data_IF_397833689762
#
_entry.id   IF_397833689762
#
_cell.length_a   1.000
_cell.length_b   1.000
_cell.length_c   1.000
_cell.angle_alpha   90.00
_cell.angle_beta   90.00
_cell.angle_gamma   90.00
#
_symmetry.space_group_name_H-M   'P 1'
#
loop_
_entity.id
_entity.type
_entity.pdbx_description
1 polymer ?
#
# COMPACT_ATOMS: atom_id res chain seq x y z
N UNK A 1 -4.27 16.23 -40.80
CA UNK A 1 -2.92 16.19 -40.84
C UNK A 1 -2.45 14.79 -40.80
N UNK A 2 -2.15 14.10 -41.85
CA UNK A 2 -1.07 12.55 -42.17
C UNK A 2 -0.32 12.03 -41.32
N UNK A 3 -0.92 11.46 -39.79
CA UNK A 3 0.21 11.15 -38.89
C UNK A 3 1.51 10.14 -40.02
N UNK A 4 2.56 10.41 -40.22
CA UNK A 4 3.78 9.83 -40.71
C UNK A 4 4.11 8.71 -39.99
N UNK A 5 4.30 7.44 -40.72
CA UNK A 5 5.00 6.14 -39.81
C UNK A 5 6.19 6.71 -38.96
N UNK A 6 6.36 6.50 -37.82
CA UNK A 6 7.36 6.59 -37.09
C UNK A 6 8.67 5.82 -37.67
N UNK A 7 8.26 4.56 -38.29
CA UNK A 7 9.22 3.53 -38.87
C UNK A 7 9.98 4.69 -39.83
N UNK A 8 9.31 5.13 -40.93
CA UNK A 8 10.17 6.16 -42.22
C UNK A 8 10.64 7.39 -41.55
N UNK A 9 10.77 7.68 -40.39
CA UNK A 9 11.94 8.73 -40.04
C UNK A 9 13.48 8.52 -40.20
N UNK A 10 14.58 9.57 -40.81
CA UNK A 10 15.84 8.72 -40.49
C UNK A 10 16.94 10.09 -40.13
N UNK A 11 17.79 9.55 -39.16
CA UNK A 11 18.74 10.47 -38.92
C UNK A 11 18.71 12.01 -39.54
N UNK A 12 19.10 11.78 -40.95
CA UNK A 12 18.91 13.20 -41.54
C UNK A 12 17.69 13.89 -41.43
N UNK A 13 16.60 13.35 -41.61
CA UNK A 13 15.03 14.50 -42.01
C UNK A 13 15.27 14.79 -39.67
N UNK A 14 15.61 13.89 -38.89
CA UNK A 14 16.06 15.07 -37.60
C UNK A 14 17.00 15.72 -37.24
N UNK A 15 17.81 16.82 -38.90
CA UNK A 15 18.26 17.96 -38.93
C UNK A 15 17.43 18.81 -39.10
N UNK A 16 16.62 18.85 -39.13
CA UNK A 16 15.03 19.63 -39.77
C UNK A 16 14.67 20.48 -38.23
N UNK A 17 15.17 21.64 -37.93
CA UNK A 17 14.95 22.29 -36.71
C UNK A 17 13.38 22.63 -36.95
N UNK A 18 12.50 22.89 -38.09
CA UNK A 18 10.79 23.39 -37.98
C UNK A 18 10.45 21.67 -37.19
N UNK A 19 10.76 20.81 -36.96
CA UNK A 19 10.25 19.22 -36.03
C UNK A 19 9.93 19.54 -35.09
N UNK A 20 8.90 19.74 -34.74
CA UNK A 20 7.83 19.79 -33.35
C UNK A 20 8.43 18.99 -32.47
N UNK A 21 8.16 19.39 -31.10
CA UNK A 21 8.76 18.28 -29.75
C UNK A 21 7.75 17.09 -29.77
N UNK A 22 6.65 16.99 -30.32
CA UNK A 22 6.12 15.71 -30.43
C UNK A 22 6.51 14.47 -31.09
N UNK A 23 6.61 15.09 -31.88
CA UNK A 23 7.53 13.71 -33.36
C UNK A 23 8.61 13.84 -32.87
N UNK A 24 9.60 14.62 -32.24
CA UNK A 24 10.75 14.17 -31.37
C UNK A 24 10.55 12.86 -30.23
N UNK A 25 9.22 12.75 -29.46
CA UNK A 25 8.80 12.16 -28.53
C UNK A 25 8.78 10.79 -28.83
N UNK A 26 7.76 10.74 -30.33
CA UNK A 26 7.12 9.98 -30.77
C UNK A 26 8.65 8.98 -31.66
N UNK A 27 9.23 9.28 -31.83
CA UNK A 27 10.59 8.98 -32.91
C UNK A 27 11.55 8.35 -31.25
N UNK A 28 11.73 8.78 -30.33
CA UNK A 28 12.24 8.59 -29.08
C UNK A 28 12.01 6.86 -28.41
N UNK A 29 10.64 6.82 -28.83
CA UNK A 29 9.73 5.59 -28.65
C UNK A 29 10.27 4.61 -29.25
N UNK A 30 10.02 5.06 -30.59
CA UNK A 30 10.07 4.03 -31.48
C UNK A 30 11.44 3.58 -31.99
N UNK A 31 12.53 4.03 -32.42
CA UNK A 31 13.89 4.22 -32.11
C UNK A 31 14.96 4.58 -31.86
N UNK A 32 15.64 3.58 -30.71
CA UNK A 32 16.25 3.82 -29.95
C UNK A 32 17.84 3.97 -30.10
N UNK A 33 18.28 3.64 -31.83
CA UNK A 33 18.96 4.23 -32.72
C UNK A 33 19.32 5.53 -32.84
N UNK A 34 18.55 6.38 -32.68
CA UNK A 34 18.12 7.47 -33.55
C UNK A 34 18.23 8.67 -31.66
N UNK A 35 18.31 7.93 -31.02
CA UNK A 35 18.68 8.67 -29.49
C UNK A 35 19.73 9.60 -29.52
N UNK A 36 20.92 9.37 -30.31
CA UNK A 36 21.93 10.44 -30.58
C UNK A 36 21.59 11.67 -31.23
N UNK A 37 20.49 11.83 -32.38
CA UNK A 37 20.34 12.48 -32.93
C UNK A 37 19.52 13.59 -31.85
N UNK A 38 18.34 12.91 -31.69
CA UNK A 38 17.48 13.22 -31.07
C UNK A 38 17.73 14.41 -29.82
N UNK A 39 18.90 13.78 -29.23
CA UNK A 39 19.63 14.18 -28.02
C UNK A 39 20.47 15.83 -28.62
N UNK A 40 20.73 15.46 -29.85
CA UNK A 40 21.58 17.10 -30.69
C UNK A 40 20.46 18.04 -31.09
N UNK A 41 19.04 17.59 -31.63
CA UNK A 41 18.12 18.63 -31.89
C UNK A 41 17.76 19.90 -30.93
N UNK A 42 17.63 21.05 -31.66
CA UNK A 42 17.19 22.15 -30.74
C UNK A 42 16.01 21.96 -30.09
N UNK A 43 15.12 21.60 -30.52
CA UNK A 43 13.41 21.18 -29.94
C UNK A 43 13.54 20.37 -28.84
N UNK A 44 14.74 19.12 -28.29
CA UNK A 44 14.71 18.60 -27.88
C UNK A 44 14.30 19.35 -26.29
N UNK A 45 13.24 18.43 -25.63
CA UNK A 45 12.67 19.19 -24.15
C UNK A 45 13.52 18.17 -23.31
N UNK A 46 14.24 19.20 -22.09
CA UNK A 46 14.74 18.58 -20.65
C UNK A 46 14.21 17.06 -20.38
N UNK A 47 12.90 16.63 -20.61
CA UNK A 47 11.87 15.57 -20.04
C UNK A 47 12.95 14.33 -20.49
N UNK A 48 12.68 14.93 -21.95
CA UNK A 48 12.90 13.87 -23.38
C UNK A 48 14.43 13.43 -23.01
N UNK A 49 15.35 14.21 -22.71
CA UNK A 49 16.42 13.92 -22.32
C UNK A 49 17.25 13.26 -21.47
N UNK A 50 16.20 13.25 -20.51
CA UNK A 50 15.96 12.61 -19.27
C UNK A 50 16.01 11.30 -19.59
N UNK A 51 14.96 11.20 -20.13
CA UNK A 51 13.76 9.77 -20.73
C UNK A 51 14.62 8.93 -21.57
N UNK A 52 15.72 9.30 -22.31
CA UNK A 52 16.34 8.75 -23.33
C UNK A 52 18.04 8.37 -22.05
N UNK A 53 18.01 9.22 -21.57
CA UNK A 53 19.42 8.74 -20.74
C UNK A 53 18.80 7.35 -19.55
N UNK A 54 17.91 7.57 -18.90
CA UNK A 54 17.55 6.57 -18.12
C UNK A 54 17.62 5.58 -18.35
N UNK A 55 16.97 4.80 -19.98
CA UNK A 55 16.97 4.08 -20.90
C UNK A 55 18.18 3.47 -21.36
N UNK A 56 19.52 4.37 -21.43
CA UNK A 56 20.52 4.57 -21.74
C UNK A 56 20.87 3.09 -20.74
N UNK A 57 20.69 3.39 -19.42
CA UNK A 57 21.42 2.96 -18.17
C UNK A 57 20.46 1.46 -18.27
N UNK A 58 19.68 0.88 -18.97
CA UNK A 58 18.85 -0.37 -18.70
C UNK A 58 19.66 -1.14 -19.35
N UNK A 59 20.37 -0.80 -20.60
CA UNK A 59 20.63 -1.87 -21.77
C UNK A 59 21.63 -2.65 -21.49
N UNK A 60 21.70 -3.99 -21.10
CA UNK A 60 22.77 -5.07 -20.50
C UNK A 60 24.03 -5.15 -21.58
N UNK A 61 25.31 -4.74 -20.58
CA UNK A 61 26.43 -4.72 -21.32
C UNK A 61 26.81 -6.65 -20.41
N UNK A 62 26.73 -7.38 -22.08
CA UNK A 62 26.97 -8.63 -21.48
C UNK A 62 28.83 -9.26 -21.34
N UNK A 63 28.95 -9.47 -19.46
CA UNK A 63 30.33 -9.27 -19.71
C UNK A 63 30.62 -10.63 -19.07
N UNK A 64 31.42 -12.05 -19.91
CA UNK A 64 31.65 -13.42 -19.58
C UNK A 64 32.44 -13.54 -18.10
N UNK A 65 31.66 -14.59 -17.47
CA UNK A 65 31.89 -14.58 -15.80
C UNK A 65 32.90 -15.82 -16.46
N UNK A 66 34.48 -15.59 -15.34
CA UNK A 66 35.58 -16.82 -14.95
C UNK A 66 35.33 -16.36 -13.81
N UNK A 67 35.12 -17.41 -13.22
CA UNK A 67 35.36 -17.95 -11.83
C UNK A 67 36.77 -19.00 -11.67
N UNK A 68 38.28 -18.66 -11.25
CA UNK A 68 38.89 -19.09 -10.75
C UNK A 68 38.66 -19.48 -8.91
N UNK A 69 38.63 -20.90 -8.85
CA UNK A 69 38.75 -20.99 -7.60
C UNK A 69 40.81 -21.50 -7.14
N UNK A 70 41.34 -20.45 -5.79
CA UNK A 70 42.33 -20.61 -5.49
C UNK A 70 42.21 -21.39 -4.41
N UNK A 71 43.05 -22.26 -4.08
CA UNK A 71 43.04 -23.60 -2.47
C UNK A 71 43.56 -22.90 -1.60
N UNK A 72 43.44 -23.57 -0.67
CA UNK A 72 43.44 -23.97 0.83
C UNK A 72 44.48 -23.45 1.47
N UNK A 73 44.06 -23.03 2.64
CA UNK A 73 45.60 -21.85 3.51
C UNK A 73 45.80 -22.96 4.39
N UNK A 74 46.88 -23.29 4.97
CA UNK A 74 47.35 -24.21 6.57
C UNK A 74 46.74 -23.83 7.72
N UNK A 75 47.27 -24.81 8.34
CA UNK A 75 46.36 -24.55 9.78
C UNK A 75 47.38 -23.47 11.03
N UNK A 76 46.90 -22.61 11.27
CA UNK A 76 47.80 -21.66 11.87
C UNK A 76 47.23 -21.86 13.64
N UNK A 77 48.53 -22.61 14.42
CA UNK A 77 48.61 -22.81 15.31
C UNK A 77 47.65 -21.96 16.71
N UNK A 78 47.59 -20.44 16.53
CA UNK A 78 47.20 -19.81 17.45
C UNK A 78 45.32 -19.81 17.09
N UNK A 79 44.86 -20.33 15.98
CA UNK A 79 43.61 -20.94 15.87
C UNK A 79 43.62 -21.89 17.20
N UNK A 80 43.85 -22.94 17.70
CA UNK A 80 43.58 -23.78 18.50
C UNK A 80 43.62 -23.12 19.73
N UNK A 81 44.30 -22.40 20.27
CA UNK A 81 44.34 -21.48 21.35
C UNK A 81 43.16 -20.81 21.95
N UNK A 82 42.70 -20.04 20.66
CA UNK A 82 41.77 -19.44 20.91
C UNK A 82 40.52 -20.32 20.87
N UNK A 83 40.24 -21.57 20.18
CA UNK A 83 39.52 -22.34 20.30
C UNK A 83 39.32 -22.68 22.11
N UNK A 84 40.12 -23.17 22.45
CA UNK A 84 40.24 -23.36 23.60
C UNK A 84 39.90 -22.60 25.03
N UNK A 85 40.24 -21.20 24.39
CA UNK A 85 39.62 -20.12 25.26
C UNK A 85 38.35 -19.90 25.46
N UNK A 86 37.47 -20.25 24.12
CA UNK A 86 36.01 -20.09 23.52
C UNK A 86 35.33 -21.39 24.32
N UNK A 87 35.98 -22.17 24.10
CA UNK A 87 35.48 -23.81 24.75
C UNK A 87 34.95 -23.57 26.32
N UNK A 88 36.05 -22.86 27.03
CA UNK A 88 35.97 -22.53 28.46
C UNK A 88 35.17 -21.67 28.82
N UNK A 89 35.02 -20.64 28.09
CA UNK A 89 33.79 -19.38 28.44
C UNK A 89 32.42 -19.87 28.12
N UNK A 90 31.77 -20.62 27.18
CA UNK A 90 31.10 -21.22 27.00
C UNK A 90 30.73 -22.05 27.70
N UNK A 91 31.63 -23.06 28.34
CA UNK A 91 30.71 -24.25 29.62
C UNK A 91 30.89 -23.58 30.72
N UNK A 92 31.71 -22.57 31.21
CA UNK A 92 31.32 -21.19 32.02
C UNK A 92 29.54 -20.71 31.76
N UNK A 93 29.58 -19.97 30.73
CA UNK A 93 28.12 -18.99 30.34
C UNK A 93 26.84 -20.16 30.52
N UNK A 94 27.33 -21.50 29.98
CA UNK A 94 26.19 -22.66 30.56
C UNK A 94 25.96 -23.19 31.70
N UNK A 95 27.06 -23.02 32.68
CA UNK A 95 26.56 -23.31 34.03
C UNK A 95 26.06 -22.20 34.66
N UNK A 96 26.20 -20.88 34.47
CA UNK A 96 25.63 -19.56 34.80
C UNK A 96 24.37 -19.67 34.16
N UNK A 97 23.97 -19.48 33.19
CA UNK A 97 22.34 -20.28 32.47
C UNK A 97 21.64 -21.63 33.43
N UNK A 98 22.34 -22.30 33.52
CA UNK A 98 21.68 -23.46 34.38
C UNK A 98 21.50 -23.01 35.62
N UNK A 99 22.13 -22.64 36.10
CA UNK A 99 22.07 -22.28 37.78
C UNK A 99 21.41 -21.15 38.36
N UNK A 100 21.30 -20.11 37.96
CA UNK A 100 20.62 -18.72 37.44
C UNK A 100 19.59 -18.24 37.03
N UNK A 101 19.49 -18.85 35.93
CA UNK A 101 18.49 -17.78 34.87
C UNK A 101 17.11 -19.32 34.51
N UNK A 102 17.82 -20.58 34.87
CA UNK A 102 16.66 -21.71 34.43
C UNK A 102 15.78 -21.79 35.70
N UNK A 103 16.11 -21.28 36.72
CA UNK A 103 14.90 -21.40 37.89
C UNK A 103 13.82 -19.85 38.12
N UNK A 104 14.56 -18.89 37.40
CA UNK A 104 13.94 -17.51 37.70
C UNK A 104 12.54 -17.98 36.62
N UNK A 105 13.47 -19.05 35.11
CA UNK A 105 12.45 -18.42 33.61
C UNK A 105 11.12 -19.64 34.35
N UNK A 106 11.82 -21.28 34.78
CA UNK A 106 11.13 -21.75 34.97
C UNK A 106 9.64 -21.19 35.97
N UNK A 107 9.99 -20.53 37.09
CA UNK A 107 9.11 -19.74 37.53
C UNK A 107 8.46 -18.76 36.97
N UNK A 108 8.99 -17.62 35.95
CA UNK A 108 8.24 -16.82 35.13
C UNK A 108 7.27 -17.39 34.08
N UNK A 109 8.06 -18.60 33.39
CA UNK A 109 7.11 -19.60 32.41
C UNK A 109 5.90 -20.23 33.02
N UNK A 110 5.97 -20.93 34.63
CA UNK A 110 5.03 -21.15 35.06
C UNK A 110 4.30 -20.38 35.47
N UNK A 111 4.12 -19.39 35.99
CA UNK A 111 3.40 -18.46 36.23
C UNK A 111 2.62 -18.09 34.81
N UNK A 112 3.44 -17.51 34.07
CA UNK A 112 2.72 -17.40 32.60
C UNK A 112 2.30 -18.44 31.68
N UNK A 113 2.29 -19.83 31.77
CA UNK A 113 1.67 -20.84 31.33
C UNK A 113 0.41 -21.22 32.47
N UNK A 114 0.43 -20.57 33.95
CA UNK A 114 -0.79 -21.13 34.58
C UNK A 114 -1.85 -20.03 34.06
N UNK A 115 -1.26 -18.32 34.03
CA UNK A 115 -2.14 -17.45 33.29
C UNK A 115 -2.87 -17.77 31.72
N UNK A 116 -1.33 -18.21 31.47
CA UNK A 116 -2.02 -18.44 29.58
C UNK A 116 -3.28 -20.02 30.09
N UNK A 117 -2.96 -20.97 30.57
CA UNK A 117 -3.51 -22.32 30.87
C UNK A 117 -5.10 -22.01 31.37
N UNK A 118 -4.82 -21.35 31.99
CA UNK A 118 -6.54 -20.92 32.49
C UNK A 118 -7.37 -19.75 31.04
N UNK A 119 -6.26 -19.17 30.40
CA UNK A 119 -6.96 -18.84 29.05
C UNK A 119 -6.60 -19.72 27.76
N UNK A 120 -6.00 -21.08 28.24
CA UNK A 120 -5.94 -22.14 26.99
C UNK A 120 -7.16 -22.87 26.85
N UNK A 121 -7.59 -23.46 27.82
CA UNK A 121 -8.58 -24.13 28.02
C UNK A 121 -9.68 -24.45 26.58
N UNK A 122 -9.71 -23.36 25.59
CA UNK A 122 -10.23 -23.34 24.33
C UNK A 122 -9.61 -23.19 23.20
N UNK A 123 -9.50 -23.75 22.28
CA UNK A 123 -8.77 -23.60 21.03
C UNK A 123 -9.59 -22.69 20.25
N UNK A 124 -9.11 -21.21 19.99
CA UNK A 124 -10.01 -20.25 19.00
C UNK A 124 -9.97 -18.62 19.93
N UNK A 125 -9.89 -18.78 21.23
CA UNK A 125 -9.68 -17.48 21.81
C UNK A 125 -8.49 -16.22 20.94
N UNK A 126 -7.07 -16.52 20.76
CA UNK A 126 -6.39 -15.85 20.00
C UNK A 126 -6.55 -15.32 18.30
N UNK A 127 -7.12 -15.87 17.60
CA UNK A 127 -7.16 -15.30 16.29
C UNK A 127 -8.52 -14.12 16.70
N UNK A 128 -9.03 -14.00 17.21
CA UNK A 128 -10.28 -13.10 17.74
C UNK A 128 -9.94 -11.43 17.98
N UNK A 129 -9.15 -11.59 19.16
CA UNK A 129 -8.23 -10.20 19.33
C UNK A 129 -7.81 -9.44 18.14
N UNK A 130 -6.78 -10.45 17.66
CA UNK A 130 -6.11 -9.88 16.42
C UNK A 130 -6.75 -9.60 15.49
N UNK A 131 -8.00 -10.55 14.48
CA UNK A 131 -8.73 -9.84 14.07
C UNK A 131 -9.23 -8.62 13.79
N UNK A 132 -10.00 -8.78 15.74
CA UNK A 132 -10.36 -7.15 15.79
C UNK A 132 -9.59 -5.94 15.64
N UNK A 133 -8.69 -6.35 15.94
CA UNK A 133 -7.76 -4.93 15.45
C UNK A 133 -7.42 -4.83 14.23
N UNK A 134 -7.30 -5.93 13.15
CA UNK A 134 -7.32 -5.84 11.57
C UNK A 134 -8.39 -4.99 11.00
N UNK A 135 -9.40 -5.19 11.95
CA UNK A 135 -10.47 -4.35 11.57
C UNK A 135 -11.13 -3.14 11.59
N UNK A 136 -10.18 -2.34 13.20
CA UNK A 136 -10.09 -1.10 13.72
C UNK A 136 -8.89 -0.57 11.91
N UNK A 137 -8.01 -1.30 12.31
CA UNK A 137 -6.96 -0.63 11.08
C UNK A 137 -7.55 -0.94 9.52
N UNK A 138 -7.95 -1.41 9.20
CA UNK A 138 -8.98 -1.51 7.99
C UNK A 138 -9.66 -0.38 7.85
N UNK A 139 -10.47 -0.10 8.81
CA UNK A 139 -11.67 1.31 8.63
C UNK A 139 -10.01 2.41 8.35
N UNK A 140 -9.15 2.50 8.93
CA UNK A 140 -8.36 3.99 8.61
C UNK A 140 -8.07 3.55 7.43
N UNK A 141 -7.32 2.43 6.98
CA UNK A 141 -6.61 2.44 5.84
C UNK A 141 -8.09 2.75 4.68
N UNK A 142 -8.94 2.20 4.18
CA UNK A 142 -10.26 2.33 3.69
C UNK A 142 -10.74 3.80 3.40
N UNK A 143 -10.48 4.49 4.98
CA UNK A 143 -11.05 6.06 4.68
C UNK A 143 -9.88 6.80 4.00
N UNK A 144 -8.26 6.53 4.16
CA UNK A 144 -7.70 6.90 3.41
C UNK A 144 -7.39 6.49 2.12
N UNK A 145 -8.03 5.67 0.98
CA UNK A 145 -8.19 5.02 0.54
C UNK A 145 -9.14 6.31 -0.50
N UNK A 146 -10.11 6.26 0.27
CA UNK A 146 -11.61 7.27 -0.12
C UNK A 146 -11.01 8.40 -0.18
N UNK A 147 -9.81 8.93 0.40
CA UNK A 147 -9.35 10.00 0.57
C UNK A 147 -8.67 10.26 -1.09
N UNK A 148 -7.91 9.72 -1.03
CA UNK A 148 -7.14 9.64 -2.84
C UNK A 148 -8.20 9.69 -4.00
N UNK A 149 -9.55 8.51 -3.52
CA UNK A 149 -10.21 8.13 -4.75
C UNK A 149 -10.91 9.52 -4.80
N UNK A 150 -11.27 10.68 -4.05
CA UNK A 150 -11.63 12.05 -4.50
C UNK A 150 -10.58 12.50 -5.39
N UNK A 151 -9.11 12.41 -5.29
CA UNK A 151 -8.41 13.38 -6.36
C UNK A 151 -8.63 12.52 -7.66
N UNK A 152 -8.85 11.21 -7.65
CA UNK A 152 -9.15 10.54 -9.21
C UNK A 152 -10.26 11.51 -10.12
N UNK A 153 -9.90 11.25 -11.76
CA UNK A 153 -10.68 11.62 -12.37
C UNK A 153 -12.18 10.57 -11.75
N UNK A 154 -13.18 11.36 -11.58
CA UNK A 154 -14.60 10.77 -11.51
C UNK A 154 -15.53 11.03 -12.72
N UNK A 155 -14.75 11.42 -14.01
CA UNK A 155 -15.45 11.49 -15.70
C UNK A 155 -14.50 11.94 -16.57
N UNK A 156 -14.20 11.33 -17.54
CA UNK A 156 -13.59 11.78 -18.46
C UNK A 156 -14.70 12.34 -19.81
N UNK A 157 -14.23 13.19 -20.28
CA UNK A 157 -15.06 13.41 -21.43
C UNK A 157 -14.19 13.48 -22.69
N UNK A 158 -14.79 12.94 -24.26
CA UNK A 158 -13.61 12.73 -25.31
C UNK A 158 -14.45 13.27 -26.56
N UNK A 159 -14.18 14.59 -26.47
CA UNK A 159 -14.59 15.29 -27.60
C UNK A 159 -13.81 15.63 -28.80
N UNK A 160 -14.48 15.39 -30.24
CA UNK A 160 -12.88 15.58 -31.08
C UNK A 160 -11.85 15.05 -30.67
N UNK A 161 -11.65 14.45 -30.04
CA UNK A 161 -9.72 14.15 -30.27
C UNK A 161 -9.38 14.28 -28.70
N UNK A 162 -10.05 15.24 -27.86
CA UNK A 162 -9.45 15.96 -26.83
C UNK A 162 -9.82 15.18 -25.74
N UNK A 163 -9.29 14.53 -24.38
CA UNK A 163 -10.14 14.54 -23.29
C UNK A 163 -9.46 14.69 -21.85
N UNK A 164 -10.84 15.45 -21.48
CA UNK A 164 -10.55 15.92 -20.08
C UNK A 164 -11.58 15.37 -18.87
N UNK A 165 -10.06 15.09 -17.99
CA UNK A 165 -10.92 14.81 -16.85
C UNK A 165 -11.47 15.50 -15.42
N UNK A 166 -12.48 14.88 -14.98
CA UNK A 166 -12.72 16.11 -13.73
C UNK A 166 -13.12 15.06 -12.91
N UNK A 167 -12.44 15.64 -11.35
CA UNK A 167 -12.45 15.13 -10.10
C UNK A 167 -13.91 16.50 -9.19
N UNK A 168 -13.59 15.30 -8.06
CA UNK A 168 -14.52 15.91 -7.05
C UNK A 168 -14.13 17.57 -6.79
N UNK A 169 -12.79 18.14 -7.15
CA UNK A 169 -12.69 19.53 -6.65
C UNK A 169 -12.98 20.58 -8.13
N UNK A 170 -13.33 19.68 -9.25
CA UNK A 170 -13.01 20.68 -10.33
C UNK A 170 -14.29 22.15 -10.27
N UNK A 171 -14.39 22.74 -11.08
CA UNK A 171 -15.06 23.66 -10.77
C UNK A 171 -16.51 23.64 -11.61
N UNK A 172 -16.76 21.90 -12.15
CA UNK A 172 -18.21 21.88 -12.49
C UNK A 172 -18.50 20.65 -11.85
N UNK A 173 -17.87 20.21 -10.97
CA UNK A 173 -18.65 19.15 -9.59
C UNK A 173 -19.13 20.21 -9.01
N UNK A 174 -20.80 19.37 -8.48
CA UNK A 174 -21.22 19.88 -7.16
C UNK A 174 -20.55 20.97 -6.44
N UNK A 175 -20.66 22.23 -6.08
CA UNK A 175 -20.08 22.82 -5.20
C UNK A 175 -20.07 22.25 -3.54
N UNK A 176 -18.95 22.31 -3.05
CA UNK A 176 -18.09 21.56 -2.12
C UNK A 176 -18.52 20.48 -1.68
N UNK A 177 -18.88 19.50 -2.61
CA UNK A 177 -18.80 18.11 -1.93
C UNK A 177 -17.65 17.38 -1.79
N UNK A 178 -17.00 17.37 -2.66
CA UNK A 178 -15.26 16.90 -2.47
C UNK A 178 -14.69 17.34 -1.40
N UNK A 179 -15.33 18.42 -0.74
CA UNK A 179 -14.66 19.64 0.69
C UNK A 179 -15.72 18.96 1.98
N UNK A 180 -16.71 18.65 1.68
CA UNK A 180 -17.09 17.32 2.62
C UNK A 180 -16.97 16.22 2.73
N UNK A 181 -16.96 15.82 1.43
CA UNK A 181 -16.20 14.17 1.53
C UNK A 181 -14.97 14.05 2.55
N UNK A 182 -13.79 15.16 1.50
CA UNK A 182 -12.73 15.11 2.16
C UNK A 182 -12.56 15.39 3.99
N UNK A 183 -13.40 16.36 4.61
CA UNK A 183 -13.48 16.75 5.76
C UNK A 183 -13.90 15.32 6.50
N UNK A 184 -15.14 14.55 5.87
CA UNK A 184 -15.69 13.67 6.29
C UNK A 184 -14.57 12.40 6.72
N UNK A 185 -13.73 11.87 5.94
CA UNK A 185 -12.65 11.14 5.11
C UNK A 185 -11.52 11.62 6.76
N UNK A 186 -11.14 12.73 6.85
CA UNK A 186 -10.19 12.24 7.97
C UNK A 186 -11.06 12.57 8.99
N UNK A 187 -11.65 13.38 9.45
CA UNK A 187 -12.26 13.07 10.73
C UNK A 187 -12.60 11.21 10.98
N UNK A 188 -12.89 10.17 9.91
CA UNK A 188 -12.65 9.30 10.31
C UNK A 188 -11.65 7.90 10.27
N UNK A 189 -10.41 9.05 9.52
CA UNK A 189 -8.96 8.76 10.13
C UNK A 189 -8.71 9.10 11.13
N UNK A 190 -8.69 10.13 11.98
CA UNK A 190 -8.72 10.90 13.23
C UNK A 190 -9.19 9.93 14.46
N UNK A 191 -10.65 9.76 14.23
CA UNK A 191 -11.85 8.66 15.32
C UNK A 191 -11.12 7.29 15.03
N UNK A 192 -10.31 6.75 13.80
CA UNK A 192 -10.04 5.84 13.90
C UNK A 192 -8.61 5.51 14.55
N UNK A 193 -7.94 6.49 14.41
CA UNK A 193 -6.00 6.34 15.00
C UNK A 193 -6.86 6.57 16.61
N UNK A 194 -7.81 7.44 17.09
CA UNK A 194 -7.78 7.53 18.35
C UNK A 194 -8.86 6.41 19.08
N UNK A 195 -9.24 5.80 18.48
CA UNK A 195 -9.89 3.70 18.92
C UNK A 195 -8.65 2.99 19.05
N UNK A 196 -7.87 3.14 18.19
CA UNK A 196 -6.80 2.12 18.09
C UNK A 196 -6.03 2.46 18.97
N UNK A 197 -5.38 3.82 19.58
CA UNK A 197 -4.50 4.15 20.59
C UNK A 197 -5.18 4.67 22.23
N UNK A 198 -6.32 4.65 21.87
CA UNK A 198 -7.22 5.15 23.67
C UNK A 198 -7.43 3.91 23.76
N UNK A 199 -8.29 2.92 23.12
CA UNK A 199 -8.59 1.43 23.69
C UNK A 199 -9.87 1.85 24.32
N UNK A 200 -10.58 2.76 24.14
CA UNK A 200 -12.11 2.88 25.01
C UNK A 200 -12.87 2.90 24.25
N UNK A 201 -14.28 1.73 25.02
CA UNK A 201 -15.27 1.23 24.10
C UNK A 201 -16.24 2.54 23.26
N UNK A 202 -16.34 3.91 24.08
CA UNK A 202 -16.80 4.75 23.40
C UNK A 202 -16.28 5.41 22.63
N UNK A 203 -15.05 5.73 22.07
CA UNK A 203 -14.32 5.78 21.17
C UNK A 203 -14.39 4.88 19.75
N UNK A 204 -14.63 3.70 20.00
CA UNK A 204 -14.45 2.79 18.57
C UNK A 204 -15.91 3.19 18.37
N UNK A 205 -16.75 3.56 19.28
CA UNK A 205 -18.27 3.07 18.88
C UNK A 205 -18.66 4.39 18.33
N UNK A 206 -17.95 5.54 18.48
CA UNK A 206 -17.85 7.26 17.68
C UNK A 206 -17.14 6.85 16.50
N UNK A 207 -15.90 5.89 16.29
CA UNK A 207 -15.23 5.93 15.10
C UNK A 207 -16.35 4.86 13.82
N UNK A 208 -17.01 4.01 14.41
CA UNK A 208 -17.55 3.29 13.87
C UNK A 208 -18.82 4.22 13.11
N UNK A 209 -19.72 4.75 14.20
CA UNK A 209 -20.32 5.45 13.74
C UNK A 209 -20.34 6.88 12.58
N UNK A 210 -19.14 7.71 12.47
CA UNK A 210 -18.82 8.53 11.79
C UNK A 210 -18.39 7.24 10.69
N UNK A 211 -17.66 6.53 10.61
CA UNK A 211 -17.34 5.61 9.27
C UNK A 211 -18.75 5.57 8.33
N UNK A 212 -19.80 4.61 9.07
CA UNK A 212 -21.24 4.13 8.60
C UNK A 212 -21.31 5.72 7.85
N UNK A 213 -21.79 7.05 8.20
CA UNK A 213 -21.88 8.59 7.49
C UNK A 213 -21.48 8.79 6.76
N UNK A 214 -20.14 8.42 6.82
CA UNK A 214 -19.30 8.85 5.85
C UNK A 214 -19.36 7.68 4.45
N UNK A 215 -19.06 6.97 4.85
CA UNK A 215 -19.10 5.23 4.14
C UNK A 215 -20.48 5.57 3.16
N UNK A 216 -21.83 5.74 3.70
CA UNK A 216 -22.63 6.02 3.10
C UNK A 216 -23.06 7.07 1.85
N UNK A 217 -22.71 8.42 2.62
CA UNK A 217 -22.26 9.27 1.69
C UNK A 217 -21.70 8.96 0.72
N UNK A 218 -20.48 8.82 0.63
CA UNK A 218 -19.61 7.59 -0.54
C UNK A 218 -20.08 6.87 -1.47
N UNK A 219 -20.78 6.11 -0.53
CA UNK A 219 -22.10 4.83 -1.72
C UNK A 219 -22.84 6.27 -2.44
N UNK A 220 -23.95 6.69 -1.59
CA UNK A 220 -24.85 7.53 -2.22
C UNK A 220 -23.84 8.62 -3.46
N UNK A 221 -23.20 8.97 -3.11
CA UNK A 221 -22.32 9.73 -4.24
C UNK A 221 -21.66 8.94 -5.45
N UNK A 222 -20.98 8.25 -4.92
CA UNK A 222 -20.05 6.68 -6.13
C UNK A 222 -21.33 6.29 -6.88
N UNK A 223 -22.85 5.76 -6.16
CA UNK A 223 -23.50 4.59 -7.11
C UNK A 223 -24.41 6.40 -7.84
N UNK A 224 -25.04 7.09 -7.44
CA UNK A 224 -25.96 8.18 -7.80
C UNK A 224 -25.59 8.52 -8.83
N UNK A 225 -24.08 9.16 -8.60
CA UNK A 225 -22.96 10.14 -9.81
C UNK A 225 -22.71 8.65 -10.93
N UNK A 226 -22.53 7.52 -10.63
CA UNK A 226 -22.57 6.95 -11.65
C UNK A 226 -23.47 6.89 -12.42
N UNK A 227 -25.09 6.33 -12.32
CA UNK A 227 -26.22 5.95 -12.56
C UNK A 227 -25.95 7.41 -13.18
N UNK A 228 -26.03 8.69 -13.14
CA UNK A 228 -26.35 10.13 -13.54
C UNK A 228 -25.65 9.92 -15.08
N UNK A 229 -23.79 9.82 -14.73
CA UNK A 229 -23.43 9.64 -16.00
C UNK A 229 -23.16 8.93 -16.67
N UNK A 230 -23.56 7.67 -16.44
CA UNK A 230 -23.47 6.33 -17.59
C UNK A 230 -24.50 6.37 -18.29
N UNK A 231 -25.53 7.54 -18.36
CA UNK A 231 -26.66 7.57 -18.95
C UNK A 231 -26.22 8.69 -20.49
N UNK A 232 -25.15 9.45 -20.25
CA UNK A 232 -24.86 10.60 -21.06
C UNK A 232 -23.93 9.60 -22.05
N UNK A 233 -24.39 10.32 -23.41
CA UNK A 233 -23.11 10.05 -25.02
C UNK A 233 -21.73 10.53 -24.71
N UNK A 234 -20.64 10.14 -24.64
CA UNK A 234 -19.81 10.94 -24.79
C UNK A 234 -18.94 10.79 -23.52
N UNK A 235 -19.42 9.96 -22.32
CA UNK A 235 -18.95 10.41 -21.08
C UNK A 235 -18.03 9.15 -20.47
N UNK A 236 -17.16 9.17 -20.10
CA UNK A 236 -16.64 7.90 -19.74
C UNK A 236 -16.35 7.61 -17.93
N UNK A 237 -17.05 6.73 -17.29
CA UNK A 237 -16.80 6.78 -16.08
C UNK A 237 -15.27 6.49 -15.27
N UNK A 238 -14.83 7.44 -14.58
CA UNK A 238 -13.60 7.91 -13.65
C UNK A 238 -13.39 6.37 -12.90
N UNK A 239 -11.84 6.17 -12.87
CA UNK A 239 -11.74 5.03 -11.89
C UNK A 239 -12.14 5.65 -10.39
N UNK A 240 -12.50 7.03 -10.29
CA UNK A 240 -12.28 7.48 -8.80
C UNK A 240 -13.85 7.06 -8.23
N UNK A 241 -14.83 7.63 -9.17
CA UNK A 241 -15.88 7.62 -8.60
C UNK A 241 -16.62 5.85 -8.43
N UNK A 242 -15.97 5.02 -9.08
CA UNK A 242 -16.05 3.59 -8.63
C UNK A 242 -15.62 3.15 -7.51
N UNK A 243 -14.29 3.52 -7.49
CA UNK A 243 -13.35 3.32 -6.26
C UNK A 243 -14.24 3.71 -4.96
N UNK A 244 -15.07 5.16 -4.93
CA UNK A 244 -15.52 5.55 -4.30
C UNK A 244 -16.77 4.94 -3.65
N UNK A 245 -17.48 4.79 -4.20
CA UNK A 245 -18.59 3.97 -4.70
C UNK A 245 -18.24 2.30 -3.20
N UNK A 246 -17.26 1.52 -4.35
CA UNK A 246 -17.05 0.41 -3.62
C UNK A 246 -16.54 0.58 -2.03
N UNK A 247 -15.53 1.66 -2.09
CA UNK A 247 -14.67 2.05 -0.90
C UNK A 247 -15.68 2.42 0.28
N UNK A 248 -17.03 3.37 0.21
CA UNK A 248 -18.16 3.59 0.89
C UNK A 248 -18.48 2.41 1.75
N UNK A 249 -19.02 1.44 0.95
CA UNK A 249 -19.45 -0.10 1.12
C UNK A 249 -18.54 -0.52 1.92
N UNK A 250 -17.42 -0.71 1.30
CA UNK A 250 -16.58 -1.32 2.46
C UNK A 250 -16.63 -0.89 3.76
N UNK A 251 -16.22 0.64 4.25
CA UNK A 251 -16.46 1.36 4.99
C UNK A 251 -17.77 1.02 6.22
N UNK A 252 -18.44 0.79 5.63
CA UNK A 252 -19.70 0.59 6.43
C UNK A 252 -19.73 -0.95 6.98
N UNK A 253 -19.45 -1.91 6.04
CA UNK A 253 -18.97 -2.91 6.19
C UNK A 253 -17.95 -3.40 7.41
N UNK A 254 -16.41 -2.49 7.30
CA UNK A 254 -15.61 -2.10 8.53
C UNK A 254 -16.66 -1.95 10.06
N UNK A 255 -17.35 -0.94 9.60
CA UNK A 255 -17.70 -0.07 10.64
C UNK A 255 -18.76 -1.35 11.39
N UNK A 256 -19.39 -1.77 10.54
CA UNK A 256 -20.55 -2.34 11.45
C UNK A 256 -19.86 -4.03 12.18
N UNK A 257 -18.62 -4.52 11.62
CA UNK A 257 -17.84 -5.69 11.94
C UNK A 257 -17.15 -4.99 13.67
N UNK A 258 -16.77 -3.71 13.36
CA UNK A 258 -16.07 -3.08 14.84
C UNK A 258 -17.26 -2.79 15.85
N UNK A 259 -18.87 -2.69 15.17
CA UNK A 259 -19.70 -2.75 16.36
C UNK A 259 -20.08 -3.91 17.20
N UNK A 260 -19.59 -4.95 16.45
CA UNK A 260 -20.37 -6.49 17.30
C UNK A 260 -19.89 -6.45 18.44
N UNK A 261 -20.76 -6.96 19.30
CA UNK A 261 -20.17 -7.28 21.12
C UNK A 261 -19.63 -8.64 20.85
N UNK A 262 -18.46 -8.33 21.77
CA UNK A 262 -17.80 -9.71 22.20
C UNK A 262 -18.83 -10.81 22.32
N UNK A 263 -18.74 -11.60 21.70
CA UNK A 263 -19.17 -13.16 22.43
C UNK A 263 -19.13 -13.03 23.91
N UNK A 264 -20.25 -12.69 24.66
CA UNK A 264 -19.67 -13.64 26.40
C UNK A 264 -19.96 -15.05 26.33
N UNK A 265 -18.99 -15.90 26.23
CA UNK A 265 -19.09 -16.83 26.66
C UNK A 265 -19.87 -16.88 28.19
N UNK A 266 -21.27 -17.85 28.04
CA UNK A 266 -21.87 -18.06 29.47
C UNK A 266 -21.11 -19.78 30.27
N UNK A 267 -20.41 -19.21 31.01
CA UNK A 267 -20.13 -20.31 31.45
C UNK A 267 -21.16 -21.06 32.38
N UNK A 268 -21.30 -22.72 31.69
CA UNK A 268 -22.58 -23.65 32.23
C UNK A 268 -21.95 -23.75 33.72
N UNK A 269 -23.24 -23.86 34.85
CA UNK A 269 -23.08 -23.64 36.22
C UNK A 269 -22.34 -24.82 36.48
N UNK A 270 -21.41 -25.49 37.39
CA UNK A 270 -20.38 -26.77 37.54
C UNK A 270 -21.73 -27.44 38.29
N UNK A 271 -21.55 -28.57 37.64
CA UNK A 271 -22.35 -29.28 37.72
C UNK A 271 -21.83 -30.03 39.56
N UNK A 272 -22.52 -29.78 40.47
CA UNK A 272 -21.79 -30.31 41.89
C UNK A 272 -22.19 -31.87 42.05
N UNK A 273 -21.30 -32.37 41.92
CA UNK A 273 -21.24 -33.86 42.15
C UNK A 273 -20.93 -34.02 43.72
N UNK A 274 -22.04 -34.75 43.98
CA UNK A 274 -22.51 -35.39 45.38
C UNK A 274 -22.15 -36.16 45.13
#
# INVERSE_FOLDING_TARGET
MTQRDPASYHAEELRDPSLHTDVLRHIAYSRPDLWDAVLYHPNCYPELANYISQRRGEQPQTIPTHIEAQPQREPNPHAQQMSTGAKAFAAGARGYFSETVLPATRKAAQTTNQRIGDHSAKPGAAPQLVWRLWVQIALVVLAFFGTIALFLPIASVSVFGFNESFNYFHGEAPSGEGAIMLTGFILVILAGVAAVLLRVTWVRITAAVLAILVGLLSAINGFGTMAALGNEPMVSLGAGIVLLALLGVALIAAAMVTLLPARKNVTPPAVAQY
#
